data_IF_681708162732
#
_entry.id   IF_681708162732
#
_cell.length_a   1.000
_cell.length_b   1.000
_cell.length_c   1.000
_cell.angle_alpha   90.00
_cell.angle_beta   90.00
_cell.angle_gamma   90.00
#
_symmetry.space_group_name_H-M   'P 1'
#
loop_
_entity.id
_entity.type
_entity.pdbx_description
1 polymer ?
#
# COMPACT_ATOMS: atom_id res chain seq x y z
N UNK A 1 -2.83 18.89 -15.08
CA UNK A 1 -1.92 18.05 -14.25
C UNK A 1 -2.15 16.59 -14.59
N UNK A 2 -3.85 16.69 -14.90
CA UNK A 2 -4.44 14.92 -15.30
C UNK A 2 -3.73 14.24 -16.12
N UNK A 3 -3.36 14.73 -17.19
CA UNK A 3 -2.61 14.14 -17.83
C UNK A 3 -1.42 13.99 -18.09
N UNK A 4 -0.41 14.67 -17.08
CA UNK A 4 0.63 14.02 -16.63
C UNK A 4 0.01 12.99 -15.45
N UNK A 5 -0.73 12.76 -14.49
CA UNK A 5 -0.53 12.12 -13.62
C UNK A 5 -1.01 10.61 -14.09
N UNK A 6 -1.71 10.91 -15.45
CA UNK A 6 -2.20 9.74 -15.89
C UNK A 6 -1.20 9.16 -16.46
N UNK A 7 -0.23 9.76 -16.85
CA UNK A 7 0.95 9.27 -17.66
C UNK A 7 1.67 8.68 -16.71
N UNK A 8 2.13 9.19 -15.63
CA UNK A 8 2.98 8.44 -14.44
C UNK A 8 2.55 7.30 -14.29
N UNK A 9 1.25 7.08 -14.13
CA UNK A 9 0.54 6.08 -13.67
C UNK A 9 0.68 5.32 -14.51
N UNK A 10 -0.07 5.07 -15.95
CA UNK A 10 0.74 4.42 -16.82
C UNK A 10 2.28 3.70 -16.73
N UNK A 11 3.35 4.73 -16.87
CA UNK A 11 4.40 4.45 -16.51
C UNK A 11 5.04 3.89 -15.59
N UNK A 12 4.45 3.62 -14.25
CA UNK A 12 4.59 3.11 -12.95
C UNK A 12 3.63 1.77 -13.19
N UNK A 13 3.16 1.11 -13.75
CA UNK A 13 2.40 0.31 -14.01
C UNK A 13 3.40 -0.93 -14.61
N UNK A 14 4.53 -0.17 -14.64
CA UNK A 14 5.60 -1.66 -14.99
C UNK A 14 5.99 -2.27 -14.11
N UNK A 15 5.77 -1.22 -12.96
CA UNK A 15 6.71 -2.01 -11.74
C UNK A 15 5.77 -2.78 -10.63
N UNK A 16 4.87 -2.71 -11.28
CA UNK A 16 3.23 -4.02 -11.11
C UNK A 16 3.92 -5.30 -10.58
N UNK A 17 5.08 -5.92 -10.59
CA UNK A 17 5.84 -7.14 -10.43
C UNK A 17 6.00 -6.63 -8.81
N UNK A 18 7.17 -5.72 -9.11
CA UNK A 18 7.77 -5.24 -7.73
C UNK A 18 6.72 -5.73 -5.97
N UNK A 19 5.68 -4.86 -6.01
CA UNK A 19 4.75 -5.49 -5.14
C UNK A 19 4.22 -6.44 -5.15
N UNK A 20 3.65 -7.46 -6.08
CA UNK A 20 3.13 -8.37 -6.03
C UNK A 20 4.46 -9.53 -5.80
N UNK A 21 5.73 -9.49 -6.00
CA UNK A 21 6.43 -10.13 -5.56
C UNK A 21 7.07 -10.43 -4.37
N UNK A 22 7.05 -9.41 -3.95
CA UNK A 22 6.85 -8.69 -2.13
C UNK A 22 5.67 -9.39 -1.60
N UNK A 23 4.31 -9.62 -1.97
CA UNK A 23 3.14 -10.24 -1.72
C UNK A 23 3.32 -11.42 -1.46
N UNK A 24 4.07 -12.11 -3.18
CA UNK A 24 4.48 -13.58 -3.20
C UNK A 24 5.01 -14.51 -1.84
N UNK A 25 6.14 -13.50 -1.72
CA UNK A 25 7.08 -13.66 -0.84
C UNK A 25 7.03 -13.74 0.66
N UNK A 26 5.87 -12.63 0.82
CA UNK A 26 5.24 -13.32 2.35
C UNK A 26 4.59 -14.38 2.64
N UNK A 27 3.63 -14.34 1.44
CA UNK A 27 2.73 -15.66 1.01
C UNK A 27 2.88 -16.98 1.08
N UNK A 28 4.90 -16.98 0.75
CA UNK A 28 5.65 -18.29 0.97
C UNK A 28 6.34 -18.49 2.09
N UNK A 29 6.91 -17.46 2.86
CA UNK A 29 7.12 -17.39 4.01
C UNK A 29 5.99 -17.89 5.33
N UNK A 30 4.88 -16.99 5.02
CA UNK A 30 3.53 -17.41 6.10
C UNK A 30 3.24 -18.82 5.93
N UNK A 31 3.14 -19.62 4.31
CA UNK A 31 2.63 -20.49 3.84
C UNK A 31 3.68 -21.99 4.53
N UNK A 32 4.86 -21.54 4.65
CA UNK A 32 6.00 -22.26 5.18
C UNK A 32 5.66 -22.90 6.57
N UNK A 33 5.78 -21.50 7.63
CA UNK A 33 5.51 -21.77 8.44
C UNK A 33 3.84 -22.19 9.08
N UNK A 34 3.30 -22.73 8.71
CA UNK A 34 1.77 -23.48 8.36
C UNK A 34 1.74 -24.48 7.94
N UNK A 35 2.40 -24.96 6.96
CA UNK A 35 3.32 -26.36 7.38
C UNK A 35 3.95 -26.66 8.07
N UNK A 36 4.80 -26.14 8.40
CA UNK A 36 5.75 -26.89 9.43
C UNK A 36 5.00 -27.07 10.85
N UNK A 37 3.76 -26.65 10.72
CA UNK A 37 2.93 -26.24 12.41
C UNK A 37 2.51 -27.74 11.96
N UNK A 38 1.38 -28.03 10.88
CA UNK A 38 0.56 -29.16 10.43
C UNK A 38 1.41 -30.22 10.86
N UNK A 39 2.59 -30.38 10.09
CA UNK A 39 3.56 -31.82 10.59
C UNK A 39 3.68 -31.46 12.21
N UNK A 40 4.04 -30.34 12.64
CA UNK A 40 4.31 -30.48 14.62
C UNK A 40 3.01 -30.91 15.24
N UNK A 41 2.02 -30.42 14.40
CA UNK A 41 0.36 -30.82 15.31
C UNK A 41 -0.02 -32.34 14.74
N UNK A 42 0.81 -32.93 13.63
CA UNK A 42 0.60 -33.91 13.71
C UNK A 42 1.30 -35.17 14.18
N UNK A 43 2.83 -34.86 14.65
CA UNK A 43 3.25 -35.42 15.61
C UNK A 43 2.67 -35.03 17.22
N UNK A 44 2.33 -34.09 17.32
CA UNK A 44 1.04 -34.05 18.44
C UNK A 44 -0.04 -35.34 19.05
N UNK A 45 -0.76 -34.98 17.87
CA UNK A 45 -1.81 -36.11 17.63
C UNK A 45 -1.29 -37.35 18.24
N UNK A 46 -0.63 -37.75 16.93
CA UNK A 46 0.54 -38.99 16.68
C UNK A 46 0.94 -39.23 18.78
N UNK A 47 1.71 -38.31 19.29
CA UNK A 47 1.59 -38.75 20.53
C UNK A 47 0.98 -38.76 21.67
N UNK A 48 -0.11 -38.22 21.69
CA UNK A 48 -1.12 -37.72 22.43
C UNK A 48 -1.86 -39.11 22.68
N UNK A 49 -2.46 -39.52 20.98
CA UNK A 49 -2.90 -40.93 20.64
C UNK A 49 -2.63 -41.86 21.19
N UNK A 50 -1.04 -41.87 21.48
CA UNK A 50 -0.23 -43.33 21.30
C UNK A 50 -0.65 -43.42 22.58
N UNK A 51 -0.86 -42.33 23.46
CA UNK A 51 -1.00 -42.55 25.63
C UNK A 51 -1.89 -42.86 25.19
N UNK A 52 -3.45 -42.99 24.72
CA UNK A 52 -4.72 -43.03 24.84
C UNK A 52 -5.39 -44.54 24.68
N UNK A 53 -4.47 -44.87 23.62
CA UNK A 53 -4.87 -46.12 23.17
C UNK A 53 -3.71 -47.30 22.50
N UNK A 54 -3.96 -48.40 23.60
CA UNK A 54 -2.20 -49.23 23.61
C UNK A 54 -2.58 -50.07 22.41
N UNK A 55 -1.67 -50.08 21.50
CA UNK A 55 -1.38 -50.74 20.26
C UNK A 55 -1.74 -49.53 18.92
N UNK A 56 -1.78 -48.34 19.24
CA UNK A 56 -1.77 -47.33 17.81
C UNK A 56 -0.59 -47.21 17.68
N UNK A 57 0.40 -47.45 18.00
CA UNK A 57 1.96 -47.36 17.73
C UNK A 57 2.51 -47.59 16.10
N UNK A 58 1.51 -48.67 15.37
CA UNK A 58 1.28 -49.54 14.44
C UNK A 58 0.59 -48.32 13.35
N UNK A 59 -0.17 -47.54 13.90
CA UNK A 59 -1.25 -46.82 13.04
C UNK A 59 -0.58 -45.60 12.80
N UNK A 60 -0.11 -45.23 13.82
CA UNK A 60 0.15 -43.17 13.96
C UNK A 60 1.09 -43.02 12.94
N UNK A 61 2.21 -44.01 12.22
CA UNK A 61 2.94 -43.47 11.02
C UNK A 61 1.66 -43.43 10.10
N UNK A 62 1.18 -43.73 9.73
CA UNK A 62 -0.07 -43.42 8.42
C UNK A 62 -0.99 -42.18 9.14
N UNK A 63 -0.48 -41.53 10.34
CA UNK A 63 -1.59 -40.58 10.46
C UNK A 63 -1.07 -39.24 9.33
N UNK A 64 -0.25 -38.86 8.95
CA UNK A 64 0.29 -37.81 7.95
C UNK A 64 -0.58 -38.21 6.86
N UNK A 65 -0.10 -39.26 6.56
CA UNK A 65 -0.56 -39.90 4.89
C UNK A 65 -2.48 -39.78 5.05
N UNK A 66 -3.28 -39.92 6.38
CA UNK A 66 -4.62 -39.77 6.48
C UNK A 66 -4.47 -38.31 6.56
N UNK A 67 -3.92 -37.30 7.40
CA UNK A 67 -4.67 -36.33 7.23
C UNK A 67 -4.46 -35.70 5.82
N UNK A 68 -3.21 -35.78 5.06
CA UNK A 68 -2.93 -35.18 3.58
C UNK A 68 -4.44 -35.83 2.93
N UNK A 69 -4.64 -36.99 2.59
CA UNK A 69 -5.48 -37.51 2.00
C UNK A 69 -7.06 -36.85 2.79
N UNK A 70 -7.44 -36.50 3.76
CA UNK A 70 -8.55 -35.95 4.70
C UNK A 70 -8.04 -34.39 4.17
N UNK A 71 -7.36 -33.64 3.78
CA UNK A 71 -6.91 -32.18 3.64
C UNK A 71 -7.30 -32.01 2.04
N UNK A 72 -7.12 -33.20 1.11
CA UNK A 72 -7.46 -33.66 -0.62
C UNK A 72 -8.95 -33.51 -0.87
N UNK A 73 -9.82 -33.93 0.10
CA UNK A 73 -11.14 -34.11 0.37
C UNK A 73 -11.95 -32.69 0.24
N UNK A 74 -10.86 -32.28 0.84
CA UNK A 74 -11.62 -30.16 1.20
C UNK A 74 -12.11 -29.59 -0.08
N UNK A 75 -13.14 -28.97 0.28
CA UNK A 75 -13.35 -28.12 -1.31
C UNK A 75 -12.21 -26.89 -1.32
N UNK A 76 -11.62 -27.11 -2.61
CA UNK A 76 -10.78 -26.11 -2.69
C UNK A 76 -10.99 -25.18 -3.49
N UNK A 77 -11.96 -24.85 -3.91
CA UNK A 77 -13.09 -23.65 -4.84
C UNK A 77 -13.23 -22.87 -3.86
N UNK A 78 -13.43 -23.02 -2.42
CA UNK A 78 -13.67 -21.75 -1.34
C UNK A 78 -12.78 -22.14 -0.69
N UNK A 79 -11.50 -21.29 -0.55
CA UNK A 79 -10.19 -21.31 0.35
C UNK A 79 -10.22 -20.85 1.17
N UNK A 80 -11.35 -20.35 1.77
CA UNK A 80 -11.62 -19.37 2.84
C UNK A 80 -12.11 -20.46 3.53
N UNK A 81 -13.33 -20.73 3.42
CA UNK A 81 -14.13 -21.92 3.91
C UNK A 81 -13.56 -22.88 4.39
N UNK A 82 -12.69 -23.70 3.25
CA UNK A 82 -11.84 -24.83 3.55
C UNK A 82 -11.11 -24.67 4.96
N UNK A 83 -10.14 -23.47 5.06
CA UNK A 83 -9.40 -22.82 5.91
C UNK A 83 -9.99 -23.02 7.27
N UNK A 84 -11.28 -22.60 7.27
CA UNK A 84 -12.37 -22.99 8.18
C UNK A 84 -12.84 -24.25 8.70
N UNK A 85 -12.96 -25.05 8.12
CA UNK A 85 -13.22 -26.41 8.35
C UNK A 85 -11.89 -26.97 9.01
N UNK A 86 -10.51 -26.58 8.33
CA UNK A 86 -9.49 -27.35 9.31
C UNK A 86 -8.79 -26.73 10.29
N UNK A 87 -9.80 -25.27 11.35
CA UNK A 87 -9.43 -25.08 12.03
C UNK A 87 -11.02 -25.34 13.27
N UNK A 88 -11.89 -26.31 12.93
CA UNK A 88 -12.88 -26.80 13.38
C UNK A 88 -12.21 -28.08 14.06
N UNK A 89 -12.83 -27.75 15.42
CA UNK A 89 -12.05 -28.44 16.33
C UNK A 89 -13.12 -29.57 16.04
N UNK A 90 -14.49 -29.90 15.56
CA UNK A 90 -15.48 -30.96 15.97
C UNK A 90 -15.08 -32.02 14.62
N UNK A 91 -14.74 -31.52 13.57
CA UNK A 91 -14.26 -31.86 11.83
C UNK A 91 -12.67 -32.64 12.67
N UNK A 92 -12.24 -31.91 12.79
CA UNK A 92 -11.07 -32.55 13.74
C UNK A 92 -10.95 -34.16 14.19
N UNK A 93 -11.65 -33.72 15.03
CA UNK A 93 -12.61 -34.85 16.34
C UNK A 93 -12.76 -35.89 15.53
N UNK A 94 -13.82 -35.60 14.50
CA UNK A 94 -14.65 -36.52 13.89
C UNK A 94 -13.30 -37.46 12.84
N UNK A 95 -12.26 -36.77 12.78
CA UNK A 95 -11.34 -37.11 11.38
C UNK A 95 -10.41 -38.03 12.37
N UNK A 96 -9.60 -37.95 13.70
CA UNK A 96 -8.94 -38.47 14.69
C UNK A 96 -10.34 -39.91 14.91
N UNK A 97 -11.78 -39.90 15.12
CA UNK A 97 -12.25 -41.05 15.75
C UNK A 97 -12.23 -41.92 14.05
N UNK A 98 -12.36 -41.30 12.96
CA UNK A 98 -12.20 -42.05 11.78
C UNK A 98 -10.83 -42.49 11.81
N UNK A 99 -9.77 -41.92 11.78
CA UNK A 99 -8.56 -42.75 11.71
C UNK A 99 -8.78 -43.72 12.84
N UNK A 100 -8.73 -43.93 13.89
CA UNK A 100 -8.66 -44.86 14.98
C UNK A 100 -9.41 -45.55 14.87
N UNK A 101 -10.55 -45.88 13.83
CA UNK A 101 -11.37 -46.75 13.97
C UNK A 101 -12.36 -47.28 15.04
N UNK A 102 -12.59 -46.06 16.08
CA UNK A 102 -13.41 -46.68 17.63
C UNK A 102 -14.40 -47.03 17.12
N UNK A 103 -14.90 -48.14 17.92
CA UNK A 103 -15.98 -48.57 18.07
C UNK A 103 -16.94 -47.75 18.63
N UNK A 104 -18.14 -47.66 18.48
CA UNK A 104 -18.76 -46.59 19.32
C UNK A 104 -18.77 -46.43 21.16
N UNK A 105 -18.83 -47.98 21.47
CA UNK A 105 -17.88 -47.63 22.75
C UNK A 105 -16.88 -46.64 23.14
N UNK A 106 -15.61 -47.14 22.79
CA UNK A 106 -14.77 -46.70 22.60
C UNK A 106 -14.69 -45.39 22.15
N UNK A 107 -15.18 -45.12 21.77
CA UNK A 107 -15.68 -43.53 21.06
C UNK A 107 -15.92 -42.82 21.96
N UNK A 108 -16.82 -43.26 22.80
CA UNK A 108 -17.53 -42.61 24.18
C UNK A 108 -16.73 -42.29 25.33
N UNK A 109 -16.00 -43.58 25.09
CA UNK A 109 -15.20 -43.34 26.50
C UNK A 109 -14.10 -42.63 26.14
N UNK A 110 -13.52 -42.13 24.78
CA UNK A 110 -12.75 -41.29 24.41
C UNK A 110 -13.32 -40.02 23.92
N UNK A 111 -14.30 -39.20 24.05
CA UNK A 111 -14.72 -38.39 23.26
C UNK A 111 -14.04 -37.04 24.15
N UNK A 112 -14.28 -37.34 25.45
CA UNK A 112 -13.70 -35.85 25.87
C UNK A 112 -12.08 -35.37 25.82
N UNK A 113 -11.19 -36.32 25.85
CA UNK A 113 -9.91 -36.42 25.44
C UNK A 113 -9.27 -36.25 24.10
N UNK A 114 -10.36 -36.44 23.11
CA UNK A 114 -10.16 -36.59 21.59
C UNK A 114 -10.65 -35.10 21.42
N UNK A 115 -12.04 -34.40 21.64
CA UNK A 115 -12.13 -33.35 21.47
C UNK A 115 -11.39 -32.49 21.90
N UNK A 116 -10.41 -32.50 23.54
CA UNK A 116 -9.21 -31.32 24.02
C UNK A 116 -7.89 -31.84 23.40
N UNK A 117 -8.00 -32.59 22.60
CA UNK A 117 -6.53 -32.90 21.66
C UNK A 117 -6.99 -31.74 20.29
N UNK A 118 -8.06 -32.24 19.31
CA UNK A 118 -8.54 -31.64 18.39
C UNK A 118 -9.06 -29.63 18.30
N UNK A 119 -9.42 -29.55 20.04
CA UNK A 119 -9.44 -28.24 20.32
C UNK A 119 -7.49 -27.14 20.48
N UNK A 120 -7.10 -28.18 20.88
CA UNK A 120 -5.53 -27.65 21.23
C UNK A 120 -4.77 -27.81 19.65
N UNK A 121 -5.07 -28.40 18.80
CA UNK A 121 -4.81 -28.46 17.54
C UNK A 121 -5.55 -27.52 16.28
N UNK A 122 -6.73 -27.20 16.63
CA UNK A 122 -7.40 -26.20 16.08
C UNK A 122 -7.10 -24.45 16.59
N UNK A 123 -6.60 -24.19 17.78
CA UNK A 123 -5.91 -23.37 18.47
C UNK A 123 -4.71 -23.18 18.03
N UNK A 124 -3.85 -24.33 17.41
CA UNK A 124 -2.66 -24.19 17.24
C UNK A 124 -2.27 -23.28 15.76
N UNK A 125 -3.26 -24.32 14.89
CA UNK A 125 -3.60 -23.68 13.56
C UNK A 125 -4.01 -22.16 13.14
N UNK A 126 -4.95 -22.25 13.75
CA UNK A 126 -4.98 -20.88 14.27
C UNK A 126 -4.42 -19.85 14.49
N UNK A 127 -3.03 -19.92 15.24
CA UNK A 127 -2.54 -19.05 15.59
C UNK A 127 -1.19 -18.81 14.47
N UNK A 128 -1.18 -19.68 13.70
CA UNK A 128 -0.04 -19.99 12.53
C UNK A 128 -0.72 -19.33 11.61
N UNK A 129 -2.46 -19.11 10.93
CA UNK A 129 -2.62 -18.78 9.94
C UNK A 129 -3.14 -17.21 10.66
N UNK A 130 -3.06 -16.56 11.13
CA UNK A 130 -2.70 -15.36 11.98
C UNK A 130 -1.25 -14.73 11.74
N UNK A 131 -0.21 -16.31 12.19
CA UNK A 131 1.55 -15.56 11.36
C UNK A 131 1.12 -15.33 9.76
N UNK A 132 0.31 -16.49 9.13
CA UNK A 132 0.55 -16.40 7.52
C UNK A 132 -0.03 -14.62 7.42
N UNK A 133 -1.20 -14.44 7.94
CA UNK A 133 -1.78 -13.28 7.30
C UNK A 133 -0.69 -11.83 7.84
N UNK A 134 -0.11 -12.19 8.67
CA UNK A 134 0.83 -11.20 9.50
C UNK A 134 2.14 -10.93 8.04
N UNK A 135 2.43 -11.99 8.01
CA UNK A 135 3.66 -11.85 6.93
C UNK A 135 3.22 -11.64 5.72
N UNK A 136 2.12 -11.54 5.23
CA UNK A 136 1.29 -10.97 4.36
C UNK A 136 1.35 -9.69 4.09
N UNK A 137 0.84 -8.98 5.70
CA UNK A 137 0.45 -7.98 5.87
C UNK A 137 1.77 -7.05 5.87
N UNK A 138 2.87 -8.06 6.19
CA UNK A 138 4.47 -7.22 6.48
C UNK A 138 5.01 -6.93 4.83
N UNK A 139 4.38 -8.09 4.14
CA UNK A 139 5.17 -8.27 2.79
C UNK A 139 4.68 -6.96 1.55
N UNK A 140 3.15 -6.72 2.02
CA UNK A 140 2.88 -5.65 1.37
C UNK A 140 2.95 -4.53 1.58
N UNK A 141 3.72 -4.05 3.24
CA UNK A 141 4.21 -2.57 3.98
C UNK A 141 5.71 -2.95 3.05
N UNK A 142 6.60 -3.91 2.88
CA UNK A 142 7.67 -3.32 1.78
C UNK A 142 7.60 -3.68 0.83
N UNK A 143 6.62 -3.83 -0.06
CA UNK A 143 6.23 -4.11 -1.25
C UNK A 143 6.33 -2.62 -1.17
N UNK A 144 5.80 -1.93 -0.73
CA UNK A 144 5.18 -0.44 -0.76
C UNK A 144 6.05 0.53 -0.66
N UNK A 145 7.24 0.12 0.31
CA UNK A 145 8.37 0.47 0.61
C UNK A 145 9.46 0.62 -0.91
N UNK A 146 9.53 -0.61 -0.97
CA UNK A 146 10.44 -1.18 -2.24
C UNK A 146 10.00 -0.67 -3.43
N UNK A 147 8.49 -0.56 -3.62
CA UNK A 147 7.79 0.17 -4.69
C UNK A 147 8.17 1.50 -5.02
N UNK A 148 8.29 2.44 -3.74
CA UNK A 148 8.18 3.66 -3.54
C UNK A 148 9.41 4.20 -3.96
N UNK A 149 10.65 3.38 -3.56
CA UNK A 149 12.10 3.86 -4.31
C UNK A 149 12.13 3.83 -5.60
N UNK A 150 10.95 2.99 -6.37
CA UNK A 150 11.62 2.68 -7.68
C UNK A 150 10.49 3.90 -8.62
N UNK A 151 9.86 4.17 -8.34
CA UNK A 151 8.28 5.01 -8.99
C UNK A 151 9.42 6.72 -8.27
N UNK A 152 9.69 6.46 -7.35
CA UNK A 152 10.29 7.77 -7.12
C UNK A 152 12.10 8.26 -7.98
N UNK A 153 12.41 7.13 -8.05
CA UNK A 153 13.93 6.75 -8.80
C UNK A 153 13.54 7.66 -10.38
N UNK A 154 12.06 6.71 -10.71
CA UNK A 154 11.70 7.33 -12.28
C UNK A 154 11.10 8.51 -12.27
N UNK A 155 10.86 9.26 -11.51
CA UNK A 155 9.92 10.40 -11.10
C UNK A 155 10.76 11.74 -10.99
N UNK A 156 10.83 11.73 -9.46
CA UNK A 156 11.50 12.60 -8.63
C UNK A 156 12.51 12.22 -8.15
N UNK A 157 13.91 12.40 -8.09
CA UNK A 157 15.12 12.35 -7.36
C UNK A 157 14.94 13.01 -5.69
N UNK A 158 15.43 12.01 -4.74
CA UNK A 158 15.46 12.23 -3.42
C UNK A 158 16.13 11.80 -3.02
N UNK A 159 17.13 12.55 -1.37
CA UNK A 159 17.99 11.76 -1.03
C UNK A 159 17.41 10.69 0.26
N UNK A 160 17.96 10.23 0.51
CA UNK A 160 17.27 8.69 1.55
C UNK A 160 17.41 9.39 3.11
N UNK A 161 17.48 10.49 3.52
CA UNK A 161 17.00 11.07 4.50
C UNK A 161 15.86 12.11 4.14
N UNK A 162 15.89 12.98 2.78
CA UNK A 162 15.01 13.68 2.35
C UNK A 162 13.73 12.92 2.48
N UNK A 163 13.78 11.52 2.00
CA UNK A 163 12.82 10.63 1.86
C UNK A 163 11.90 10.52 3.48
N UNK A 164 12.77 10.14 4.29
CA UNK A 164 12.30 9.52 5.77
C UNK A 164 11.54 11.12 6.36
N UNK A 165 12.44 12.24 6.33
CA UNK A 165 11.81 13.59 6.79
C UNK A 165 10.52 14.12 6.02
N UNK A 166 9.95 13.97 4.72
CA UNK A 166 9.16 13.93 4.24
C UNK A 166 7.70 13.28 4.39
N UNK A 167 8.06 11.51 4.24
CA UNK A 167 7.38 10.40 4.78
C UNK A 167 6.45 10.85 6.27
N UNK A 168 7.56 11.34 6.89
CA UNK A 168 7.01 11.80 8.46
C UNK A 168 6.14 13.21 8.81
N UNK A 169 6.68 13.88 7.44
CA UNK A 169 5.71 15.26 7.80
C UNK A 169 4.63 15.30 6.90
N UNK A 170 4.31 13.99 5.91
CA UNK A 170 3.42 13.71 5.32
C UNK A 170 2.20 12.97 6.32
N UNK A 171 2.84 12.41 6.68
CA UNK A 171 2.02 11.38 7.43
C UNK A 171 1.39 12.25 9.04
N UNK A 172 2.08 13.13 9.61
CA UNK A 172 1.86 13.66 10.78
C UNK A 172 0.56 14.91 9.84
N UNK A 173 0.86 15.35 8.93
CA UNK A 173 -0.49 16.09 8.14
C UNK A 173 -1.58 15.62 8.06
N UNK A 174 -1.39 14.50 7.55
CA UNK A 174 -2.27 13.25 6.73
C UNK A 174 -3.33 13.08 7.72
N UNK A 175 -2.69 12.84 9.19
CA UNK A 175 -3.32 12.00 9.97
C UNK A 175 -3.93 13.18 10.82
N UNK A 176 -3.49 14.54 10.96
CA UNK A 176 -3.86 15.62 11.54
C UNK A 176 -5.06 16.22 10.84
N UNK A 177 -5.21 16.25 9.20
CA UNK A 177 -6.37 16.76 8.47
C UNK A 177 -7.09 15.66 8.56
N UNK A 178 -7.16 14.19 8.24
CA UNK A 178 -8.00 13.27 8.82
C UNK A 178 -8.75 13.34 10.12
N UNK A 179 -8.40 13.77 11.58
CA UNK A 179 -8.67 13.91 12.84
C UNK A 179 -9.72 15.11 12.75
N UNK A 180 -8.92 16.40 12.30
CA UNK A 180 -9.91 17.35 11.97
C UNK A 180 -11.21 17.54 10.99
N UNK A 181 -11.47 16.85 10.22
CA UNK A 181 -12.50 16.21 8.98
C UNK A 181 -13.21 15.51 9.73
N UNK A 182 -12.51 14.02 10.31
CA UNK A 182 -13.57 13.27 11.28
C UNK A 182 -14.26 14.29 12.15
N UNK A 183 -13.57 15.27 12.95
CA UNK A 183 -14.41 15.92 14.08
C UNK A 183 -15.27 16.93 13.06
N UNK A 184 -15.05 17.87 12.33
CA UNK A 184 -16.11 18.49 11.40
C UNK A 184 -17.16 17.49 11.10
N UNK A 185 -17.02 16.30 11.13
CA UNK A 185 -18.46 15.45 10.82
C UNK A 185 -19.26 15.22 11.80
N UNK A 186 -18.58 15.26 12.81
CA UNK A 186 -19.24 15.18 14.22
C UNK A 186 -20.20 16.34 14.71
N UNK A 187 -19.77 17.81 13.70
CA UNK A 187 -20.81 19.16 14.18
C UNK A 187 -21.98 19.00 13.57
N UNK A 188 -22.09 18.62 12.36
CA UNK A 188 -23.52 18.55 11.76
C UNK A 188 -23.78 17.15 10.79
N UNK A 189 -24.61 17.26 10.69
CA UNK A 189 -25.22 16.20 9.72
C UNK A 189 -25.21 16.88 7.77
N UNK A 190 -25.76 18.10 7.79
CA UNK A 190 -25.53 18.85 6.50
C UNK A 190 -24.02 19.31 6.54
N UNK A 191 -23.03 19.54 7.50
CA UNK A 191 -21.97 19.38 7.31
C UNK A 191 -20.69 18.35 6.88
N UNK A 192 -21.35 17.41 6.86
CA UNK A 192 -20.51 16.14 6.44
C UNK A 192 -19.65 16.22 4.87
N UNK A 193 -21.00 16.67 4.02
CA UNK A 193 -21.20 16.77 2.42
C UNK A 193 -19.89 18.03 2.57
N UNK A 194 -19.85 19.47 3.04
CA UNK A 194 -19.13 20.39 3.31
C UNK A 194 -17.61 20.34 4.11
N UNK A 195 -17.59 19.47 4.40
CA UNK A 195 -16.72 18.44 5.03
C UNK A 195 -15.65 17.69 4.71
N UNK A 196 -16.39 17.15 3.47
CA UNK A 196 -15.92 16.16 2.32
C UNK A 196 -15.40 16.88 1.70
N UNK A 197 -15.90 18.28 0.65
CA UNK A 197 -15.20 19.24 0.25
C UNK A 197 -14.36 20.08 0.47
N UNK A 198 -14.51 20.37 2.01
CA UNK A 198 -13.46 21.44 2.34
C UNK A 198 -12.05 20.14 2.59
N UNK A 199 -12.43 18.84 3.30
CA UNK A 199 -11.40 18.03 3.13
C UNK A 199 -10.45 17.60 2.16
N UNK A 200 -11.25 17.42 1.16
CA UNK A 200 -10.47 17.41 -0.52
C UNK A 200 -10.06 18.53 -0.65
N UNK A 201 -10.35 19.52 -0.58
CA UNK A 201 -9.13 20.85 -0.55
C UNK A 201 -8.15 21.38 -0.32
N UNK A 202 -8.18 20.33 1.57
CA UNK A 202 -7.16 20.67 2.51
C UNK A 202 -6.21 19.78 2.22
N UNK A 203 -6.56 18.57 1.36
CA UNK A 203 -5.69 17.66 0.79
C UNK A 203 -4.98 17.63 -0.01
N UNK A 204 -5.46 18.46 -1.29
CA UNK A 204 -4.92 19.06 -2.17
C UNK A 204 -4.42 20.54 -2.30
N UNK A 205 -4.57 20.89 -1.06
CA UNK A 205 -3.49 22.32 -0.38
C UNK A 205 -2.59 21.20 0.26
N UNK A 206 -2.33 20.71 1.20
CA UNK A 206 -1.17 20.21 1.90
C UNK A 206 -0.52 19.32 0.93
N UNK A 207 -0.93 18.46 0.15
CA UNK A 207 -0.06 17.85 -1.35
C UNK A 207 0.57 19.08 -2.24
N UNK A 208 0.14 20.07 -2.37
CA UNK A 208 0.87 21.10 -2.92
C UNK A 208 2.16 21.77 -2.20
N UNK A 209 1.61 22.43 -0.86
CA UNK A 209 2.49 22.74 -0.50
C UNK A 209 3.45 21.92 0.54
N UNK A 210 3.86 20.60 0.69
CA UNK A 210 4.82 20.22 0.41
C UNK A 210 5.76 19.96 -0.29
N UNK A 211 4.78 19.53 -1.43
CA UNK A 211 5.81 19.82 -2.52
C UNK A 211 6.38 20.84 -2.99
N UNK A 212 5.78 22.36 -2.78
CA UNK A 212 6.16 23.34 -2.25
C UNK A 212 7.55 23.30 -1.58
N UNK A 213 7.55 23.01 -0.53
CA UNK A 213 8.81 23.11 0.41
C UNK A 213 9.64 22.45 -0.06
N UNK A 214 9.88 21.20 -0.40
CA UNK A 214 10.67 20.48 -1.25
C UNK A 214 11.05 20.68 -2.43
N UNK A 215 10.40 21.01 -3.64
CA UNK A 215 10.82 21.14 -4.98
C UNK A 215 11.49 22.57 -4.82
N UNK A 216 9.98 23.60 -4.56
CA UNK A 216 9.63 25.24 -5.18
C UNK A 216 10.08 25.85 -4.17
N UNK A 217 10.84 25.77 -3.28
CA UNK A 217 11.11 26.89 -2.40
C UNK A 217 12.50 27.44 -2.62
N UNK A 218 12.39 29.10 -2.50
CA UNK A 218 13.32 29.69 -3.42
C UNK A 218 13.01 29.71 -4.45
N UNK A 219 12.72 28.66 -5.16
CA UNK A 219 12.57 29.23 -7.14
C UNK A 219 11.27 29.29 -7.61
N UNK A 220 9.93 29.58 -7.58
CA UNK A 220 9.12 29.65 -7.69
C UNK A 220 8.33 30.88 -6.73
N UNK A 221 7.42 31.44 -7.10
CA UNK A 221 6.40 32.08 -6.09
C UNK A 221 5.21 31.43 -5.64
N UNK A 222 5.32 31.14 -4.38
CA UNK A 222 4.38 30.40 -3.36
C UNK A 222 2.92 30.33 -4.21
N UNK A 223 2.50 31.71 -4.47
CA UNK A 223 0.87 31.48 -4.62
C UNK A 223 0.91 30.93 -6.39
N UNK A 224 2.00 31.26 -7.44
CA UNK A 224 1.85 30.45 -8.21
C UNK A 224 1.86 28.48 -8.62
N UNK A 225 2.22 27.74 -7.03
CA UNK A 225 2.16 26.44 -6.84
C UNK A 225 0.70 26.25 -6.39
N UNK A 226 0.43 26.78 -5.06
CA UNK A 226 -0.61 26.84 -4.13
C UNK A 226 -1.21 28.04 -4.39
N UNK A 227 -2.53 27.19 -5.58
CA UNK A 227 -3.90 28.23 -5.09
C UNK A 227 -4.98 27.05 -5.61
N UNK A 228 -6.33 27.55 -5.11
CA UNK A 228 -7.34 26.99 -5.12
C UNK A 228 -7.78 25.76 -6.52
N UNK A 229 -7.08 27.01 -7.42
CA UNK A 229 -7.57 25.84 -8.83
C UNK A 229 -6.64 24.94 -9.10
N UNK A 230 -5.07 25.35 -8.44
CA UNK A 230 -4.23 23.69 -8.60
C UNK A 230 -4.77 23.14 -7.55
N UNK A 231 -5.39 23.12 -6.38
CA UNK A 231 -5.83 22.05 -5.39
C UNK A 231 -7.09 21.47 -6.16
N UNK A 232 -7.86 22.62 -6.44
CA UNK A 232 -9.04 21.12 -7.51
C UNK A 232 -8.44 20.29 -8.39
N UNK A 233 -7.38 20.94 -9.24
CA UNK A 233 -7.11 19.92 -10.32
C UNK A 233 -5.94 19.09 -9.66
N UNK A 234 -5.62 19.00 -8.57
CA UNK A 234 -4.40 18.13 -8.01
C UNK A 234 -5.62 16.77 -7.66
N UNK A 235 -6.34 17.26 -6.95
CA UNK A 235 -7.94 16.53 -6.74
C UNK A 235 -8.23 15.75 -7.68
N UNK A 236 -9.03 16.30 -8.45
CA UNK A 236 -9.26 15.64 -10.05
C UNK A 236 -7.93 14.54 -10.72
N UNK A 237 -6.75 14.98 -10.73
CA UNK A 237 -6.12 14.12 -10.90
C UNK A 237 -5.70 12.69 -10.57
N UNK A 238 -6.14 13.24 -8.90
CA UNK A 238 -6.10 11.86 -8.09
C UNK A 238 -7.49 10.82 -8.15
N UNK A 239 -8.10 11.26 -8.45
CA UNK A 239 -9.83 11.15 -9.12
C UNK A 239 -9.61 10.08 -10.14
N UNK A 240 -8.80 10.51 -11.34
CA UNK A 240 -8.43 10.07 -12.57
C UNK A 240 -7.69 8.94 -12.14
N UNK A 241 -6.51 9.21 -11.19
CA UNK A 241 -5.44 7.84 -11.51
C UNK A 241 -6.47 6.98 -10.65
N UNK A 242 -6.93 7.09 -9.90
CA UNK A 242 -8.09 5.94 -8.91
C UNK A 242 -8.99 5.42 -10.23
N UNK A 243 -9.66 6.20 -10.81
CA UNK A 243 -10.66 5.48 -11.74
C UNK A 243 -9.68 4.29 -12.75
N UNK A 244 -8.24 5.13 -13.23
CA UNK A 244 -7.92 4.23 -13.83
C UNK A 244 -7.54 3.05 -13.44
N UNK A 245 -7.21 3.17 -12.53
CA UNK A 245 -6.31 2.01 -11.45
C UNK A 245 -7.30 1.28 -11.10
N UNK A 246 -9.05 1.34 -11.04
CA UNK A 246 -10.02 0.64 -10.63
C UNK A 246 -10.30 0.20 -12.25
N UNK A 247 -10.24 0.91 -13.04
CA UNK A 247 -10.53 0.07 -14.54
C UNK A 247 -9.34 -1.29 -15.03
N UNK A 248 -8.36 -1.10 -14.11
CA UNK A 248 -7.04 -2.00 -14.48
C UNK A 248 -7.38 -3.29 -13.84
N UNK A 249 -7.48 -2.80 -11.86
CA UNK A 249 -8.22 -3.66 -11.31
C UNK A 249 -9.63 -4.75 -11.55
N UNK A 250 -10.55 -4.00 -12.60
CA UNK A 250 -11.44 -4.90 -12.96
C UNK A 250 -11.38 -5.71 -13.68
N UNK A 251 -10.55 -4.93 -14.75
CA UNK A 251 -9.87 -6.24 -16.11
C UNK A 251 -8.96 -7.44 -15.32
N UNK A 252 -8.41 -7.13 -14.05
CA UNK A 252 -7.37 -8.64 -12.92
C UNK A 252 -8.48 -9.14 -12.82
N UNK A 253 -9.25 -8.72 -12.04
CA UNK A 253 -10.62 -9.92 -11.71
C UNK A 253 -11.22 -10.56 -12.82
N UNK A 254 -11.53 -9.61 -13.74
CA UNK A 254 -12.25 -11.03 -15.00
C UNK A 254 -10.96 -11.45 -15.75
N UNK A 255 -9.45 -11.49 -15.30
CA UNK A 255 -8.62 -12.08 -16.32
C UNK A 255 -8.35 -13.22 -15.74
N UNK A 256 -8.41 -13.56 -14.44
CA UNK A 256 -7.82 -14.10 -13.27
C UNK A 256 -8.84 -14.75 -12.33
N UNK A 257 -8.04 -15.77 -11.48
CA UNK A 257 -8.86 -16.33 -10.18
C UNK A 257 -8.67 -15.56 -8.94
N UNK A 258 -9.72 -15.39 -8.34
CA UNK A 258 -9.87 -14.47 -7.39
C UNK A 258 -8.68 -14.41 -6.15
N UNK A 259 -7.85 -15.40 -6.00
CA UNK A 259 -6.61 -15.41 -5.18
C UNK A 259 -5.61 -14.26 -5.94
N UNK A 260 -5.37 -14.72 -7.36
CA UNK A 260 -4.42 -13.98 -8.05
C UNK A 260 -4.94 -12.80 -8.17
N UNK A 261 -6.30 -12.46 -8.73
CA UNK A 261 -6.99 -11.64 -8.84
C UNK A 261 -6.40 -10.11 -7.59
N UNK A 262 -6.90 -10.87 -6.09
CA UNK A 262 -6.43 -9.91 -4.95
C UNK A 262 -5.03 -9.55 -4.69
N UNK A 263 -4.31 -10.26 -5.02
CA UNK A 263 -2.77 -9.96 -4.71
C UNK A 263 -2.91 -8.94 -6.31
N UNK A 264 -2.95 -9.19 -7.79
CA UNK A 264 -2.61 -8.03 -8.62
C UNK A 264 -3.54 -6.80 -8.07
N UNK A 265 -4.76 -6.37 -7.51
CA UNK A 265 -5.54 -5.58 -7.49
C UNK A 265 -4.90 -4.74 -5.97
N UNK A 266 -4.10 -5.33 -5.23
CA UNK A 266 -3.60 -4.89 -4.40
C UNK A 266 -2.19 -4.40 -4.46
N UNK A 267 -1.58 -4.92 -5.63
CA UNK A 267 -0.35 -4.48 -6.21
C UNK A 267 -0.41 -3.09 -7.13
N UNK A 268 -1.76 -2.77 -7.58
CA UNK A 268 -2.09 -1.53 -8.42
C UNK A 268 -2.79 -0.95 -7.59
N UNK A 269 -3.04 -0.80 -6.58
CA UNK A 269 -3.58 0.38 -5.81
C UNK A 269 -2.36 0.68 -4.98
N UNK A 270 -0.90 -0.25 -4.74
CA UNK A 270 -0.01 0.68 -4.05
C UNK A 270 0.76 1.25 -5.30
N UNK A 271 0.34 1.08 -6.58
CA UNK A 271 1.27 1.85 -7.91
C UNK A 271 0.42 3.34 -7.99
N UNK A 272 -1.01 3.00 -7.29
CA UNK A 272 -1.86 4.21 -7.33
C UNK A 272 -2.10 5.18 -6.52
N UNK A 273 -1.86 4.50 -5.42
CA UNK A 273 -1.43 5.28 -4.20
C UNK A 273 0.18 6.07 -4.12
N UNK A 274 0.80 5.25 -4.34
CA UNK A 274 2.43 6.04 -4.84
C UNK A 274 2.49 6.94 -6.26
N UNK A 275 1.96 6.63 -7.02
CA UNK A 275 1.37 7.99 -8.06
C UNK A 275 0.58 9.09 -7.74
N UNK A 276 -0.04 9.20 -6.95
CA UNK A 276 -0.73 10.06 -6.44
C UNK A 276 -0.12 10.65 -5.30
N UNK A 277 0.62 9.86 -4.41
CA UNK A 277 1.40 10.92 -3.62
C UNK A 277 2.89 11.95 -4.56
N UNK A 278 3.36 11.31 -5.31
CA UNK A 278 4.45 12.06 -6.08
C UNK A 278 3.86 12.82 -7.33
N UNK A 279 2.58 12.81 -7.53
CA UNK A 279 1.97 13.67 -8.41
C UNK A 279 1.91 15.51 -8.23
N UNK A 280 2.13 15.58 -7.26
CA UNK A 280 2.32 16.87 -6.57
C UNK A 280 3.26 17.29 -6.75
N UNK A 281 4.49 16.29 -6.19
CA UNK A 281 6.08 16.85 -6.32
C UNK A 281 6.12 17.01 -7.66
N UNK A 282 5.73 16.19 -8.67
CA UNK A 282 6.23 16.23 -10.12
C UNK A 282 5.96 17.30 -11.04
N UNK A 283 4.70 17.70 -10.89
CA UNK A 283 3.76 18.81 -11.14
C UNK A 283 4.94 20.26 -10.71
N UNK A 284 5.43 20.29 -9.78
CA UNK A 284 6.32 21.20 -9.29
C UNK A 284 7.73 21.37 -9.58
N UNK A 285 8.21 19.93 -9.32
CA UNK A 285 9.53 19.83 -10.02
C UNK A 285 9.25 20.31 -11.86
N UNK A 286 8.44 19.78 -12.13
CA UNK A 286 8.19 20.22 -14.17
C UNK A 286 7.66 21.86 -14.23
N UNK A 287 7.37 22.50 -13.04
CA UNK A 287 7.50 24.11 -13.42
C UNK A 287 8.65 24.51 -12.80
N UNK A 288 9.69 24.32 -12.12
CA UNK A 288 10.85 24.66 -11.94
C UNK A 288 11.80 24.12 -13.07
N UNK A 289 11.27 23.05 -13.82
CA UNK A 289 12.32 23.00 -14.87
C UNK A 289 11.97 23.52 -16.17
N UNK A 290 10.75 24.51 -16.36
CA UNK A 290 10.74 25.04 -17.46
C UNK A 290 10.76 26.74 -16.71
N UNK A 291 11.39 26.79 -15.98
CA UNK A 291 12.23 27.89 -15.82
C UNK A 291 13.60 27.99 -16.45
N UNK A 292 13.89 29.26 -17.12
CA UNK A 292 14.78 29.92 -17.87
C UNK A 292 16.06 29.42 -17.28
N UNK A 293 16.56 28.66 -18.53
CA UNK A 293 18.46 28.54 -17.44
C UNK A 293 19.30 29.65 -17.61
N UNK A 294 19.16 30.31 -16.12
CA UNK A 294 19.58 31.42 -16.20
C UNK A 294 19.25 32.75 -15.18
N UNK A 295 17.82 32.08 -14.47
CA UNK A 295 17.63 33.27 -13.28
C UNK A 295 18.49 32.89 -12.03
N UNK A 296 19.41 32.96 -12.04
CA UNK A 296 20.35 32.53 -11.20
C UNK A 296 20.06 34.21 -10.16
N UNK A 297 18.83 35.23 -10.18
CA UNK A 297 18.65 36.03 -9.28
C UNK A 297 17.18 35.57 -8.98
N UNK A 298 17.68 34.33 -8.02
CA UNK A 298 17.45 34.67 -5.79
C UNK A 298 18.27 35.47 -5.54
N UNK A 299 18.34 36.64 -5.97
CA UNK A 299 19.21 37.35 -4.90
C UNK A 299 17.72 37.99 -4.57
N UNK A 300 17.44 37.94 -3.75
CA UNK A 300 16.93 38.18 -2.02
C UNK A 300 15.30 39.05 -2.76
N UNK A 301 14.35 38.14 -2.37
CA UNK A 301 12.94 38.67 -1.89
C UNK A 301 12.87 39.87 -1.18
N UNK A 302 13.87 39.93 0.19
CA UNK A 302 14.18 40.80 0.71
C UNK A 302 14.71 41.82 0.64
N UNK A 303 15.24 41.94 -0.99
CA UNK A 303 15.88 43.40 -1.70
C UNK A 303 14.61 43.82 -2.55
N UNK A 304 13.68 43.11 -2.96
CA UNK A 304 12.39 44.19 -3.71
C UNK A 304 11.98 44.36 -2.86
N UNK A 305 11.41 44.11 -1.55
CA UNK A 305 10.47 45.51 -0.73
C UNK A 305 11.39 46.25 -0.02
N UNK A 306 12.48 46.54 -0.35
CA UNK A 306 13.34 47.83 0.59
C UNK A 306 13.83 48.46 -1.00
N UNK A 307 13.71 48.58 -2.34
CA UNK A 307 13.62 49.65 -3.46
C UNK A 307 12.21 50.54 -3.29
N UNK A 308 12.65 51.51 -2.97
CA UNK A 308 11.41 52.56 -2.70
C UNK A 308 10.75 52.89 -4.51
N UNK A 309 9.28 53.01 -4.66
CA UNK A 309 8.77 53.05 -5.78
C UNK A 309 9.36 53.82 -7.07
N UNK A 310 9.57 55.38 -6.68
CA UNK A 310 10.73 55.74 -8.09
C UNK A 310 11.49 55.36 -8.26
N UNK A 311 12.67 53.92 -7.84
CA UNK A 311 13.55 53.62 -8.69
C UNK A 311 13.21 52.53 -9.98
N UNK A 312 11.70 52.49 -9.82
CA UNK A 312 11.41 50.91 -10.63
C UNK A 312 11.30 51.77 -12.14
N UNK A 313 11.06 53.37 -12.54
CA UNK A 313 10.85 54.11 -13.57
C UNK A 313 11.76 53.90 -14.74
N UNK A 314 13.20 53.45 -14.74
CA UNK A 314 14.64 53.66 -15.22
C UNK A 314 14.56 52.72 -16.25
N UNK A 315 14.22 50.79 -15.76
CA UNK A 315 14.50 49.91 -16.41
C UNK A 315 13.68 49.96 -18.08
N UNK A 316 13.08 50.73 -18.66
CA UNK A 316 12.91 51.01 -19.96
C UNK A 316 14.05 51.08 -20.67
N UNK A 317 15.22 52.18 -20.56
CA UNK A 317 15.98 52.65 -21.33
C UNK A 317 16.76 51.99 -21.83
N UNK A 318 17.21 51.10 -21.17
CA UNK A 318 18.17 49.99 -21.29
C UNK A 318 17.77 48.59 -22.54
N UNK A 319 16.59 48.36 -22.92
CA UNK A 319 16.19 47.75 -24.01
C UNK A 319 17.06 48.42 -25.45
N UNK A 320 17.39 49.93 -25.64
CA UNK A 320 17.83 50.61 -26.76
C UNK A 320 18.85 50.43 -26.92
N UNK A 321 20.05 49.78 -26.25
CA UNK A 321 21.53 49.83 -26.03
C UNK A 321 21.74 48.02 -26.55
N UNK A 322 21.21 47.38 -26.37
CA UNK A 322 21.32 46.17 -26.55
C UNK A 322 20.93 46.00 -28.42
N UNK A 323 20.07 46.76 -29.26
CA UNK A 323 20.03 46.55 -30.27
C UNK A 323 21.21 47.35 -31.42
N UNK A 324 21.52 48.42 -31.10
CA UNK A 324 22.84 48.72 -31.54
C UNK A 324 24.02 47.97 -31.48
N UNK A 325 24.20 46.95 -30.66
CA UNK A 325 25.12 46.80 -30.61
C UNK A 325 25.51 45.31 -31.39
N UNK A 326 24.39 44.77 -31.56
CA UNK A 326 24.13 43.96 -32.82
C UNK A 326 24.26 44.11 -34.39
N UNK A 327 24.43 45.71 -34.49
CA UNK A 327 24.35 46.33 -35.95
C UNK A 327 25.60 46.57 -36.67
N UNK A 328 26.93 46.51 -35.46
CA UNK A 328 28.17 46.69 -35.80
C UNK A 328 28.91 45.56 -35.73
N UNK A 329 28.60 44.39 -35.31
CA UNK A 329 29.25 43.05 -35.31
C UNK A 329 29.31 42.09 -37.00
N UNK A 330 29.69 43.20 -37.76
CA UNK A 330 30.04 42.40 -38.81
C UNK A 330 31.26 42.53 -39.93
N UNK A 331 32.48 41.80 -39.84
CA UNK A 331 33.61 41.67 -40.51
C UNK A 331 33.90 40.14 -40.20
#
# INVERSE_FOLDING_TARGET
MVGNSLKNFFKCLVYIFVPLGCIFLGFLFGVQLFLNELVTQADYIAVQLSELVDGTEAQVDNLIGFVIASLRELDWSEPLGTLTFLMDGDWIAARIAEFLQLTVEEAAALEEQVVSIAANVAMALLADLVALVLCVAASVVIGYFVTNYFVRKSTVRRGFWGFWIASIADAVLTVTLIAFVTWLMTVSTAGAVLSGIAGALAFGFVALFEAYLLHGHGKIRFRKVVNLGNCVWVWVSQIAVLAAATAVSALFMWLTTSFVAVALVLSVIIIALLVINVNAESYVDGLVRKLPAGDKRVKTYAQLESVPAYLRQDSALDETIIDRANDQGGK
#
